data_IF_550558340242
#
_entry.id   IF_550558340242
#
_cell.length_a   1.000
_cell.length_b   1.000
_cell.length_c   1.000
_cell.angle_alpha   90.00
_cell.angle_beta   90.00
_cell.angle_gamma   90.00
#
_symmetry.space_group_name_H-M   'P 1'
#
loop_
_entity.id
_entity.type
_entity.pdbx_description
1 polymer ?
#
# COMPACT_ATOMS: atom_id res chain seq x y z
N UNK A 1 35.73 -34.06 11.15
CA UNK A 1 35.17 -32.88 10.26
C UNK A 1 34.67 -31.96 11.19
N UNK A 2 34.46 -30.96 11.79
CA UNK A 2 33.92 -30.64 12.28
C UNK A 2 32.62 -29.97 11.16
N UNK A 3 31.72 -30.03 10.95
CA UNK A 3 30.84 -29.57 10.68
C UNK A 3 30.72 -28.16 11.37
N UNK A 4 30.42 -27.02 10.47
CA UNK A 4 30.71 -25.95 10.62
C UNK A 4 29.69 -25.62 11.57
N UNK A 5 29.40 -24.93 12.79
CA UNK A 5 27.79 -24.45 13.12
C UNK A 5 27.15 -24.35 12.35
N UNK A 6 26.19 -25.23 11.95
CA UNK A 6 25.55 -24.41 10.54
C UNK A 6 24.82 -23.56 11.03
N UNK A 7 24.79 -22.36 10.93
CA UNK A 7 24.57 -21.34 10.01
C UNK A 7 23.09 -20.32 10.76
N UNK A 8 22.63 -21.31 11.75
CA UNK A 8 21.21 -20.86 12.64
C UNK A 8 20.77 -19.70 12.66
N UNK A 9 21.90 -18.95 13.33
CA UNK A 9 22.22 -17.46 12.98
C UNK A 9 21.88 -16.96 12.07
N UNK A 10 22.35 -17.56 10.83
CA UNK A 10 22.99 -16.89 9.46
C UNK A 10 21.51 -17.13 8.38
N UNK A 11 20.59 -18.40 9.16
CA UNK A 11 19.35 -18.85 8.28
C UNK A 11 18.15 -17.70 8.96
N UNK A 12 18.51 -17.45 10.06
CA UNK A 12 17.39 -16.29 10.87
C UNK A 12 17.55 -15.15 10.55
N UNK A 13 19.34 -14.72 10.22
CA UNK A 13 19.08 -13.33 9.67
C UNK A 13 18.57 -13.05 8.07
N UNK A 14 19.04 -14.28 7.50
CA UNK A 14 18.43 -14.13 6.45
C UNK A 14 17.02 -14.16 6.09
N UNK A 15 16.15 -15.11 6.79
CA UNK A 15 14.83 -14.92 7.28
C UNK A 15 14.12 -13.48 6.74
N UNK A 16 15.02 -13.04 8.16
CA UNK A 16 14.26 -11.32 8.45
C UNK A 16 14.72 -10.59 7.10
N UNK A 17 15.74 -10.88 6.39
CA UNK A 17 16.13 -9.55 5.37
C UNK A 17 14.74 -9.99 3.91
N UNK A 18 14.14 -11.20 4.08
CA UNK A 18 13.06 -11.27 2.95
C UNK A 18 11.85 -10.73 3.52
N UNK A 19 11.46 -11.00 4.40
CA UNK A 19 10.57 -9.96 4.89
C UNK A 19 9.97 -8.66 4.51
N UNK A 20 9.03 -8.61 4.05
CA UNK A 20 8.43 -6.72 4.23
C UNK A 20 8.68 -6.21 5.41
N UNK A 21 8.83 -5.25 5.86
CA UNK A 21 8.91 -4.30 7.38
C UNK A 21 7.90 -3.59 7.42
N UNK A 22 7.62 -3.05 5.73
CA UNK A 22 6.46 -2.37 5.27
C UNK A 22 5.14 -2.66 5.95
N UNK A 23 4.82 -2.01 6.61
CA UNK A 23 3.33 -2.28 6.99
C UNK A 23 2.45 -1.28 6.00
N UNK A 24 1.45 -1.88 5.28
CA UNK A 24 0.63 -1.12 4.60
C UNK A 24 -0.77 -1.22 5.34
N UNK A 25 -1.18 -1.56 6.39
CA UNK A 25 -2.53 -0.90 7.25
C UNK A 25 -2.62 0.42 7.53
N UNK A 26 -1.39 1.32 7.99
CA UNK A 26 -1.14 2.14 7.75
C UNK A 26 -1.39 3.30 6.85
N UNK A 27 -1.31 2.82 5.63
CA UNK A 27 -1.93 3.88 4.75
C UNK A 27 -2.98 3.40 4.14
N UNK A 28 -3.75 2.69 5.07
CA UNK A 28 -5.64 2.72 4.58
C UNK A 28 -6.38 3.13 5.61
N UNK A 29 -7.38 3.06 5.24
CA UNK A 29 -8.33 3.40 6.26
C UNK A 29 -9.58 2.03 6.99
N UNK A 30 -9.25 2.29 8.52
CA UNK A 30 -9.94 1.09 8.93
C UNK A 30 -11.23 1.03 9.56
N UNK A 31 -11.71 0.63 9.14
CA UNK A 31 -13.25 0.27 9.73
C UNK A 31 -13.59 -1.13 10.02
N UNK A 32 -13.54 -1.07 11.53
CA UNK A 32 -13.60 -1.87 12.68
C UNK A 32 -15.11 -2.45 13.02
N UNK A 33 -15.95 -2.16 12.01
CA UNK A 33 -17.97 -2.03 12.09
C UNK A 33 -17.90 -3.22 12.32
N UNK A 34 -17.44 -4.53 11.21
CA UNK A 34 -17.82 -5.95 11.38
C UNK A 34 -17.02 -6.59 12.06
N UNK A 35 -16.48 -5.74 14.00
CA UNK A 35 -15.71 -6.98 14.63
C UNK A 35 -17.26 -6.80 15.60
N UNK A 36 -17.49 -7.92 15.86
CA UNK A 36 -18.59 -9.05 16.85
C UNK A 36 -19.71 -8.97 15.88
N UNK A 37 -20.24 -8.29 14.52
CA UNK A 37 -21.83 -8.72 14.27
C UNK A 37 -21.71 -9.99 13.80
N UNK A 38 -22.73 -10.27 13.56
CA UNK A 38 -23.18 -11.79 13.05
C UNK A 38 -23.50 -11.63 11.48
N UNK A 39 -22.50 -11.81 11.05
CA UNK A 39 -22.26 -11.55 9.17
C UNK A 39 -21.32 -11.73 9.15
N UNK A 40 -20.63 -11.97 7.90
CA UNK A 40 -19.33 -11.96 7.38
C UNK A 40 -19.45 -11.20 6.16
N UNK A 41 -20.24 -10.76 5.83
CA UNK A 41 -20.91 -9.77 4.64
C UNK A 41 -20.99 -8.24 5.19
N UNK A 42 -20.23 -7.54 4.99
CA UNK A 42 -20.83 -6.14 4.50
C UNK A 42 -21.15 -5.28 3.46
N UNK A 43 -22.53 -4.67 3.31
CA UNK A 43 -23.07 -4.27 1.95
C UNK A 43 -22.68 -2.92 1.98
N UNK A 44 -22.07 -2.00 1.21
CA UNK A 44 -21.42 -0.81 1.44
C UNK A 44 -22.30 0.02 -0.14
N UNK A 45 -23.18 0.90 -0.33
CA UNK A 45 -23.70 1.79 -0.98
C UNK A 45 -23.32 2.88 -1.42
N UNK A 46 -22.69 2.76 -2.81
CA UNK A 46 -21.92 3.84 -3.38
C UNK A 46 -23.23 4.94 -3.98
N UNK A 47 -23.15 5.71 -3.13
CA UNK A 47 -24.32 6.63 -4.00
C UNK A 47 -23.40 7.63 -5.19
N UNK A 48 -24.43 8.23 -6.15
CA UNK A 48 -23.96 9.00 -7.55
C UNK A 48 -25.27 9.73 -7.63
N UNK A 49 -25.17 11.38 -7.76
CA UNK A 49 -25.88 12.03 -7.97
C UNK A 49 -25.16 13.22 -9.05
N UNK A 50 -26.52 13.58 -9.46
CA UNK A 50 -26.64 14.30 -11.02
C UNK A 50 -26.78 16.12 -10.45
N UNK A 51 -25.71 16.92 -10.74
CA UNK A 51 -25.67 18.26 -10.38
C UNK A 51 -27.31 18.62 -10.63
N UNK A 52 -28.34 19.85 -10.16
CA UNK A 52 -29.42 20.10 -9.93
C UNK A 52 -29.51 21.36 -9.48
N UNK A 53 -28.06 22.18 -9.55
CA UNK A 53 -28.75 23.46 -8.91
C UNK A 53 -28.79 24.71 -10.15
N UNK A 54 -29.82 25.40 -10.28
CA UNK A 54 -30.00 26.30 -11.19
C UNK A 54 -29.73 27.96 -10.82
N UNK A 55 -29.51 28.84 -11.23
CA UNK A 55 -29.18 30.34 -11.10
C UNK A 55 -30.19 30.63 -11.66
N UNK A 56 -31.52 31.12 -11.02
CA UNK A 56 -32.46 31.81 -11.42
C UNK A 56 -32.99 33.09 -11.71
N UNK A 57 -33.56 33.88 -12.65
CA UNK A 57 -33.91 34.87 -13.22
C UNK A 57 -35.24 35.02 -12.47
N UNK A 58 -35.66 36.38 -11.82
CA UNK A 58 -37.11 36.81 -11.04
C UNK A 58 -38.05 36.43 -11.36
N UNK A 59 -38.76 34.99 -11.20
CA UNK A 59 -40.15 34.89 -11.74
C UNK A 59 -39.89 33.55 -12.86
N UNK A 60 -39.04 32.82 -12.61
CA UNK A 60 -38.36 31.40 -13.45
C UNK A 60 -38.61 30.60 -12.35
N UNK A 61 -39.10 29.48 -12.20
CA UNK A 61 -38.96 27.92 -11.67
C UNK A 61 -38.02 27.16 -12.46
N UNK A 62 -37.74 26.38 -11.30
CA UNK A 62 -36.54 25.61 -11.21
C UNK A 62 -36.94 24.58 -12.07
N UNK A 63 -36.00 23.58 -12.96
CA UNK A 63 -36.46 22.95 -14.43
C UNK A 63 -35.63 21.64 -13.87
N UNK A 64 -34.85 21.30 -13.00
CA UNK A 64 -33.45 20.77 -13.13
C UNK A 64 -34.10 19.69 -11.47
N UNK A 65 -33.70 18.81 -11.79
CA UNK A 65 -34.06 17.37 -10.50
C UNK A 65 -32.90 17.03 -10.60
N UNK A 66 -32.26 16.84 -9.07
CA UNK A 66 -31.33 15.66 -9.02
C UNK A 66 -32.00 14.77 -8.61
N UNK A 67 -31.37 14.06 -9.41
CA UNK A 67 -31.54 12.00 -9.71
C UNK A 67 -30.09 11.58 -8.43
N UNK A 68 -30.52 10.40 -7.54
CA UNK A 68 -29.55 9.78 -6.68
C UNK A 68 -29.76 8.90 -7.29
N UNK A 69 -28.83 8.11 -7.40
CA UNK A 69 -28.71 6.78 -7.67
C UNK A 69 -27.61 6.15 -6.71
N UNK A 70 -27.89 4.87 -6.56
CA UNK A 70 -26.84 3.91 -5.63
C UNK A 70 -26.37 2.53 -6.48
N UNK A 71 -25.09 2.43 -6.47
CA UNK A 71 -24.50 0.84 -6.54
C UNK A 71 -24.41 0.59 -5.14
N UNK A 72 -24.88 -0.98 -5.09
CA UNK A 72 -24.30 -1.70 -3.96
C UNK A 72 -23.66 -2.38 -4.15
N UNK A 73 -22.29 -2.73 -3.17
CA UNK A 73 -21.06 -3.77 -3.22
C UNK A 73 -21.50 -4.38 -2.29
N UNK A 74 -20.97 -5.55 -2.18
CA UNK A 74 -20.78 -6.72 -1.31
C UNK A 74 -19.14 -7.25 -1.03
N UNK A 75 -19.06 -7.08 0.23
CA UNK A 75 -17.72 -7.57 0.85
C UNK A 75 -18.11 -8.50 1.62
N UNK A 76 -17.13 -9.83 1.38
CA UNK A 76 -17.00 -10.97 2.60
C UNK A 76 -15.66 -10.86 3.24
N UNK A 77 -16.07 -11.26 4.34
CA UNK A 77 -15.01 -11.41 5.50
C UNK A 77 -14.35 -12.99 5.06
N UNK A 78 -12.74 -12.68 4.63
CA UNK A 78 -12.31 -14.27 3.92
C UNK A 78 -11.40 -14.35 5.69
N UNK A 79 -11.18 -15.71 5.60
CA UNK A 79 -10.64 -16.54 6.82
C UNK A 79 -8.99 -16.62 6.48
N UNK A 80 -8.11 -16.00 6.79
CA UNK A 80 -6.50 -16.61 6.56
C UNK A 80 -6.40 -17.29 7.68
N UNK A 81 -5.61 -18.46 7.30
CA UNK A 81 -5.05 -19.69 7.89
C UNK A 81 -3.83 -20.23 7.53
N UNK A 82 -2.69 -20.22 8.50
CA UNK A 82 -1.69 -20.74 8.34
C UNK A 82 -1.37 -21.79 9.11
N UNK A 83 -0.35 -22.84 8.56
CA UNK A 83 -0.64 -24.32 9.04
C UNK A 83 1.00 -24.95 8.71
N UNK A 84 1.64 -25.16 9.75
CA UNK A 84 3.23 -25.77 9.96
C UNK A 84 2.94 -26.91 10.25
N UNK A 85 4.46 -27.82 9.62
CA UNK A 85 4.43 -29.19 10.01
C UNK A 85 5.95 -29.31 10.45
N UNK A 86 6.02 -30.41 11.40
CA UNK A 86 7.12 -30.64 11.82
C UNK A 86 7.47 -31.86 12.45
N UNK A 87 8.23 -32.80 12.54
CA UNK A 87 8.10 -34.09 13.39
C UNK A 87 8.92 -34.40 14.50
N UNK A 88 8.35 -34.87 15.30
CA UNK A 88 8.87 -34.65 16.94
C UNK A 88 10.61 -35.25 16.96
N UNK A 89 10.88 -36.21 15.41
CA UNK A 89 11.94 -36.47 16.04
C UNK A 89 12.96 -35.49 15.52
N UNK A 90 12.40 -34.45 14.75
CA UNK A 90 13.04 -32.77 14.11
C UNK A 90 13.03 -32.39 15.32
N UNK A 91 12.41 -32.35 15.81
CA UNK A 91 12.08 -31.50 17.49
C UNK A 91 13.02 -31.74 18.41
N UNK A 92 13.24 -32.64 18.57
CA UNK A 92 14.12 -33.82 19.60
C UNK A 92 15.82 -33.37 19.22
N UNK A 93 16.34 -33.33 17.84
CA UNK A 93 17.39 -32.87 16.97
C UNK A 93 17.36 -30.81 17.56
N UNK A 94 16.37 -30.57 17.16
CA UNK A 94 16.90 -28.81 17.05
C UNK A 94 15.15 -28.56 18.02
N UNK A 95 15.40 -28.43 19.24
CA UNK A 95 14.17 -27.74 19.87
C UNK A 95 13.69 -26.39 19.43
N UNK A 96 14.45 -25.52 18.44
CA UNK A 96 14.76 -24.44 18.31
C UNK A 96 13.50 -24.18 16.79
N UNK A 97 13.16 -25.31 16.09
CA UNK A 97 12.67 -25.72 14.93
C UNK A 97 10.77 -25.17 15.09
N UNK A 98 10.32 -25.33 16.62
CA UNK A 98 8.77 -25.35 16.62
C UNK A 98 8.81 -23.38 16.76
N UNK A 99 9.51 -22.99 17.42
CA UNK A 99 9.96 -21.04 17.61
C UNK A 99 10.13 -20.81 16.37
N UNK A 100 11.08 -21.28 15.47
CA UNK A 100 11.04 -20.72 14.22
C UNK A 100 10.12 -20.63 13.30
N UNK A 101 9.07 -22.00 13.36
CA UNK A 101 8.15 -22.18 12.22
C UNK A 101 6.82 -21.39 12.56
N UNK A 102 7.03 -21.20 13.92
CA UNK A 102 5.05 -20.01 14.67
C UNK A 102 6.44 -18.71 14.03
N UNK A 103 7.32 -18.04 14.25
CA UNK A 103 7.57 -16.87 13.62
C UNK A 103 7.25 -16.83 12.44
N UNK A 104 8.06 -17.79 11.28
CA UNK A 104 7.81 -18.14 10.21
C UNK A 104 6.27 -17.50 9.80
N UNK A 105 5.49 -18.33 10.30
CA UNK A 105 4.09 -18.60 10.19
C UNK A 105 3.27 -16.81 10.40
N UNK A 106 3.81 -16.27 11.36
CA UNK A 106 3.12 -14.65 11.93
C UNK A 106 4.04 -14.55 10.84
N UNK A 107 5.03 -14.09 10.08
CA UNK A 107 5.83 -13.63 8.90
C UNK A 107 5.06 -13.51 7.68
N UNK A 108 4.64 -15.06 7.65
CA UNK A 108 4.10 -15.41 6.72
C UNK A 108 2.36 -14.50 6.55
N UNK A 109 1.77 -14.11 7.24
CA UNK A 109 0.21 -13.95 7.86
C UNK A 109 0.30 -12.72 7.16
N UNK A 110 1.07 -11.78 7.79
CA UNK A 110 1.47 -10.12 7.56
C UNK A 110 1.79 -10.31 6.33
N UNK A 111 2.55 -10.90 5.67
CA UNK A 111 2.80 -10.59 4.36
C UNK A 111 1.63 -10.64 3.43
N UNK A 112 1.28 -11.80 3.99
CA UNK A 112 -0.40 -12.36 2.81
C UNK A 112 -1.54 -10.77 2.77
N UNK A 113 -1.13 -10.16 4.62
CA UNK A 113 -1.99 -9.57 3.90
C UNK A 113 -1.61 -8.17 3.25
N UNK A 114 -0.63 -7.71 3.53
CA UNK A 114 0.29 -6.62 2.81
C UNK A 114 -0.13 -7.07 1.56
N UNK A 115 0.25 -8.10 0.75
CA UNK A 115 0.27 -8.41 -0.77
C UNK A 115 -1.72 -7.99 -0.74
N UNK A 116 -2.33 -8.84 0.21
CA UNK A 116 -3.89 -8.51 -0.58
C UNK A 116 -3.90 -6.94 -0.89
N UNK A 117 -3.24 -6.20 0.18
CA UNK A 117 -3.87 -4.57 0.82
C UNK A 117 -3.08 -4.13 -0.80
N UNK A 118 -1.65 -4.14 -1.18
CA UNK A 118 -1.32 -3.52 -2.13
C UNK A 118 -1.49 -4.53 -3.78
N UNK A 119 -2.58 -5.31 -3.96
CA UNK A 119 -3.27 -5.82 -4.70
C UNK A 119 -4.71 -4.87 -5.02
N UNK A 120 -5.13 -4.36 -3.90
CA UNK A 120 -6.29 -3.44 -4.21
C UNK A 120 -5.07 -1.96 -4.90
N UNK A 121 -4.51 -1.58 -4.25
CA UNK A 121 -3.88 -0.45 -4.70
C UNK A 121 -3.50 -0.70 -6.94
N UNK A 122 -3.45 -1.80 -7.07
CA UNK A 122 -3.28 -1.99 -8.26
C UNK A 122 -3.98 -1.87 -9.28
N UNK A 123 -5.22 -2.26 -8.71
CA UNK A 123 -6.64 -2.25 -9.36
C UNK A 123 -6.92 -0.74 -9.49
N UNK A 124 -5.79 0.75 -9.40
CA UNK A 124 -6.10 1.81 -9.83
C UNK A 124 -6.57 1.99 -11.29
N UNK A 125 -7.13 2.61 -11.85
CA UNK A 125 -7.85 3.15 -13.07
C UNK A 125 -7.30 3.77 -13.65
N UNK A 126 -6.74 4.97 -13.33
CA UNK A 126 -5.95 6.29 -13.68
C UNK A 126 -4.22 6.19 -13.64
N UNK A 127 -4.03 5.91 -15.16
CA UNK A 127 -2.67 6.01 -15.59
C UNK A 127 -2.19 7.02 -15.86
N UNK A 128 -0.80 7.14 -15.51
CA UNK A 128 -0.19 8.53 -15.71
C UNK A 128 1.01 7.21 -16.49
N UNK A 129 1.53 7.35 -17.71
CA UNK A 129 2.49 7.16 -18.82
C UNK A 129 3.68 7.92 -18.53
N UNK A 130 4.79 7.39 -18.13
CA UNK A 130 6.23 8.17 -18.13
C UNK A 130 6.94 7.33 -18.31
N UNK A 131 8.27 8.07 -19.17
CA UNK A 131 8.88 7.33 -19.62
C UNK A 131 10.21 6.59 -19.03
N UNK A 132 10.31 7.81 -17.88
CA UNK A 132 11.17 7.26 -16.57
C UNK A 132 10.19 7.84 -15.72
N UNK A 133 10.67 7.49 -14.27
CA UNK A 133 10.66 7.64 -13.08
C UNK A 133 11.77 9.30 -12.62
N UNK A 134 10.29 10.10 -12.96
CA UNK A 134 11.19 11.58 -12.31
C UNK A 134 10.33 12.36 -11.31
N UNK A 135 10.96 13.67 -11.08
CA UNK A 135 10.10 14.78 -10.82
C UNK A 135 8.56 15.42 -11.34
N UNK A 136 8.85 15.01 -13.23
CA UNK A 136 7.72 15.81 -13.60
C UNK A 136 6.75 14.38 -13.11
N UNK A 137 7.17 13.06 -13.10
CA UNK A 137 6.20 11.96 -12.98
C UNK A 137 5.17 11.70 -12.27
N UNK A 138 5.99 12.53 -10.68
CA UNK A 138 4.98 12.94 -9.51
C UNK A 138 4.26 13.83 -9.62
N UNK A 139 4.11 14.74 -9.99
CA UNK A 139 3.62 15.87 -10.14
C UNK A 139 2.63 16.02 -11.19
N UNK A 140 2.49 15.02 -12.24
CA UNK A 140 1.14 14.67 -13.34
C UNK A 140 0.61 13.43 -12.47
N UNK A 141 1.02 12.69 -11.59
CA UNK A 141 0.10 11.90 -10.63
C UNK A 141 -0.46 12.93 -9.89
N UNK A 142 0.27 13.37 -9.18
CA UNK A 142 -0.92 14.13 -8.29
C UNK A 142 -1.71 15.06 -8.58
N UNK A 143 -1.44 15.86 -9.87
CA UNK A 143 -2.39 16.58 -10.75
C UNK A 143 -3.65 15.79 -11.11
N UNK A 144 -2.97 14.64 -11.72
CA UNK A 144 -4.71 13.31 -12.06
C UNK A 144 -5.36 13.26 -10.37
N UNK A 145 -4.92 13.36 -9.01
CA UNK A 145 -5.82 12.93 -8.34
C UNK A 145 -6.55 14.19 -8.17
N UNK A 146 -6.67 15.48 -8.63
CA UNK A 146 -7.91 16.09 -8.86
C UNK A 146 -8.22 16.95 -7.35
N UNK A 147 -6.81 16.98 -6.09
CA UNK A 147 -7.72 17.28 -4.84
C UNK A 147 -7.22 18.64 -5.16
N UNK A 148 -8.28 19.67 -4.11
CA UNK A 148 -8.74 21.04 -3.94
C UNK A 148 -7.81 21.41 -3.00
N UNK A 149 -7.54 20.55 -1.81
CA UNK A 149 -7.02 21.37 -0.67
C UNK A 149 -5.55 20.21 -0.54
N UNK A 150 -4.46 20.99 -0.72
CA UNK A 150 -2.99 19.66 -1.58
C UNK A 150 -2.56 19.38 0.41
N UNK A 151 -2.63 20.88 0.73
CA UNK A 151 -1.86 20.86 2.46
C UNK A 151 -2.21 19.93 3.54
N UNK A 152 -3.51 19.35 3.33
CA UNK A 152 -4.46 18.56 4.29
C UNK A 152 -4.49 17.32 4.19
N UNK A 153 -3.99 16.79 2.74
CA UNK A 153 -3.72 15.68 1.90
C UNK A 153 -2.50 14.71 2.23
N UNK A 154 -2.25 13.61 2.84
CA UNK A 154 -0.68 12.74 3.11
C UNK A 154 -1.00 11.89 1.45
N UNK A 155 -0.27 12.22 0.46
CA UNK A 155 0.20 11.91 -0.75
C UNK A 155 1.08 11.09 0.03
N UNK A 156 1.02 9.42 -0.61
CA UNK A 156 1.97 8.48 -0.82
C UNK A 156 2.26 7.56 -2.02
N UNK A 157 3.72 7.33 -2.32
CA UNK A 157 3.65 6.49 -3.54
C UNK A 157 4.73 5.19 -2.88
N UNK A 158 3.79 4.06 -3.54
CA UNK A 158 4.67 2.65 -3.48
C UNK A 158 5.65 2.47 -4.30
N UNK A 159 6.99 2.40 -4.52
CA UNK A 159 8.00 2.28 -5.60
C UNK A 159 8.69 1.00 -5.42
N UNK A 160 9.49 0.54 -6.32
CA UNK A 160 10.62 -0.72 -6.46
C UNK A 160 11.83 -0.19 -5.58
N UNK A 161 12.34 -1.05 -5.53
CA UNK A 161 14.17 -0.51 -4.75
C UNK A 161 14.92 0.01 -6.31
N UNK A 162 14.39 -1.15 -7.34
CA UNK A 162 15.14 -0.74 -8.75
C UNK A 162 14.76 0.58 -8.82
N UNK A 163 13.32 1.20 -9.18
CA UNK A 163 12.87 2.14 -9.38
C UNK A 163 13.33 3.61 -8.70
N UNK A 164 13.74 3.30 -6.97
CA UNK A 164 13.90 4.31 -6.49
C UNK A 164 15.58 4.69 -7.03
N UNK A 165 16.27 3.56 -7.00
CA UNK A 165 17.76 3.99 -8.04
C UNK A 165 17.50 4.86 -8.60
N UNK A 166 16.68 4.34 -9.82
CA UNK A 166 16.48 4.98 -10.79
C UNK A 166 15.94 7.00 -10.35
N UNK A 167 15.27 6.87 -9.57
CA UNK A 167 14.94 8.65 -9.40
C UNK A 167 16.01 9.26 -8.55
N UNK A 168 16.55 8.45 -7.69
CA UNK A 168 17.86 9.02 -7.46
C UNK A 168 18.84 9.75 -8.78
N UNK A 169 19.19 8.42 -9.45
CA UNK A 169 19.97 9.41 -10.75
C UNK A 169 19.82 10.31 -11.31
N UNK A 170 18.22 10.17 -11.15
CA UNK A 170 17.24 11.56 -11.82
C UNK A 170 17.18 12.67 -11.04
N UNK A 171 17.29 12.51 -10.02
CA UNK A 171 17.54 13.80 -8.76
C UNK A 171 18.88 14.20 -8.52
N UNK A 172 20.13 13.62 -8.64
CA UNK A 172 21.29 13.95 -8.63
C UNK A 172 21.75 15.25 -8.54
N UNK A 173 21.71 15.92 -9.68
CA UNK A 173 22.11 16.97 -9.99
C UNK A 173 21.30 18.32 -9.34
N UNK A 174 20.27 17.66 -8.95
CA UNK A 174 19.03 18.96 -7.90
C UNK A 174 19.57 18.58 -6.40
N UNK A 175 19.79 17.68 -5.86
CA UNK A 175 19.73 17.08 -4.35
C UNK A 175 21.34 16.92 -4.04
N UNK A 176 22.16 17.02 -5.05
CA UNK A 176 23.71 16.81 -4.29
C UNK A 176 23.96 17.60 -2.87
N UNK A 177 23.23 18.93 -3.01
CA UNK A 177 23.95 19.91 -2.20
C UNK A 177 22.95 19.42 -0.46
N UNK A 178 22.08 18.87 -0.95
CA UNK A 178 21.30 18.27 0.55
C UNK A 178 21.78 17.33 1.11
N UNK A 179 22.22 17.60 2.29
CA UNK A 179 22.80 17.00 3.46
C UNK A 179 22.30 15.20 3.51
N UNK A 180 21.44 15.44 3.51
CA UNK A 180 20.69 13.70 4.10
C UNK A 180 20.70 12.90 2.35
N UNK A 181 20.29 13.72 1.22
CA UNK A 181 20.41 13.11 -0.01
C UNK A 181 22.06 12.67 -0.44
N UNK A 182 22.49 13.36 0.26
CA UNK A 182 24.47 13.68 -0.47
C UNK A 182 24.91 12.20 0.36
N UNK A 183 24.71 11.84 2.21
CA UNK A 183 25.06 10.96 2.65
C UNK A 183 24.39 9.78 2.85
N UNK A 184 23.03 9.41 2.52
CA UNK A 184 22.17 8.54 2.63
C UNK A 184 21.54 8.02 1.42
N UNK A 185 21.37 9.18 0.19
CA UNK A 185 20.60 9.23 -1.11
C UNK A 185 18.93 9.15 -0.50
N UNK A 186 18.45 9.62 0.26
CA UNK A 186 17.15 9.82 1.09
C UNK A 186 16.36 10.34 0.43
N UNK A 187 15.61 9.84 -0.37
CA UNK A 187 14.44 10.38 -1.04
C UNK A 187 13.03 10.21 -0.35
N UNK A 188 12.50 11.36 0.49
CA UNK A 188 11.38 10.92 1.42
C UNK A 188 10.19 11.59 1.04
N UNK A 189 10.09 12.75 0.29
CA UNK A 189 8.83 13.22 -0.56
C UNK A 189 9.85 14.23 -2.01
N UNK A 190 8.63 13.93 -2.97
CA UNK A 190 9.02 14.10 -4.40
C UNK A 190 7.99 14.81 -4.43
N UNK A 191 8.06 16.45 -5.22
CA UNK A 191 6.34 16.84 -5.91
C UNK A 191 5.46 16.72 -4.58
N UNK A 192 5.92 16.40 -3.58
CA UNK A 192 4.55 16.41 -2.28
C UNK A 192 3.94 15.11 -2.11
N UNK A 193 4.49 14.18 -2.64
CA UNK A 193 4.50 12.64 -2.31
C UNK A 193 5.48 12.01 -1.38
N UNK A 194 4.81 11.32 -0.64
CA UNK A 194 5.71 11.07 0.14
C UNK A 194 5.92 9.14 -0.28
N UNK A 195 7.62 8.84 -0.73
CA UNK A 195 7.75 7.77 -1.51
C UNK A 195 8.10 6.94 -0.36
N UNK A 196 7.76 5.28 -0.50
CA UNK A 196 8.05 4.54 0.17
C UNK A 196 8.36 3.44 -0.95
N UNK A 197 9.95 2.83 0.12
CA UNK A 197 10.19 1.43 -1.10
C UNK A 197 9.77 0.39 -0.48
N UNK A 198 8.91 -0.77 -1.53
CA UNK A 198 8.09 -1.47 -1.17
C UNK A 198 9.37 -2.74 -2.08
N UNK A 199 9.84 -3.55 -1.21
CA UNK A 199 10.58 -5.03 -1.79
C UNK A 199 9.83 -5.91 -2.96
N UNK A 200 8.86 -6.12 -3.08
CA UNK A 200 7.49 -6.51 -3.84
C UNK A 200 6.85 -6.10 -4.86
N UNK A 201 7.62 -4.76 -4.98
CA UNK A 201 6.48 -4.05 -6.25
C UNK A 201 7.33 -3.99 -7.16
N UNK A 202 6.38 -4.21 -8.35
CA UNK A 202 6.94 -4.79 -9.73
C UNK A 202 7.82 -3.41 -10.12
N UNK A 203 8.65 -3.33 -10.69
CA UNK A 203 9.97 -2.40 -11.41
C UNK A 203 8.96 -1.82 -12.23
N UNK A 204 8.60 -0.56 -12.92
CA UNK A 204 8.42 0.02 -13.43
C UNK A 204 6.87 0.29 -13.39
N UNK A 205 5.94 0.03 -12.45
CA UNK A 205 4.68 0.68 -11.69
C UNK A 205 4.94 1.18 -10.06
N UNK A 206 4.39 2.46 -10.57
CA UNK A 206 3.94 3.06 -8.88
C UNK A 206 2.65 3.54 -8.78
N UNK A 207 2.18 3.38 -8.09
CA UNK A 207 1.28 3.19 -7.24
C UNK A 207 1.14 4.72 -6.32
N UNK A 208 0.56 5.85 -6.76
CA UNK A 208 0.33 7.25 -5.77
C UNK A 208 -1.09 6.75 -5.49
N UNK A 209 -1.74 7.36 -4.24
CA UNK A 209 -3.05 7.04 -3.50
C UNK A 209 -2.61 8.39 -2.47
N UNK A 210 -4.00 8.18 -1.65
CA UNK A 210 -4.07 8.91 -0.35
C UNK A 210 -4.60 8.08 0.49
N UNK A 211 -4.55 7.94 1.94
CA UNK A 211 -5.34 7.15 2.68
C UNK A 211 -6.76 7.00 2.36
N UNK A 212 -7.40 7.46 1.84
CA UNK A 212 -8.85 7.04 2.02
C UNK A 212 -9.02 6.06 0.77
N UNK A 213 -8.30 6.25 -0.28
CA UNK A 213 -8.05 5.45 -1.52
C UNK A 213 -8.59 3.67 -1.40
N UNK A 214 -7.99 3.23 -0.07
CA UNK A 214 -8.09 1.70 0.47
C UNK A 214 -8.69 1.36 1.92
N UNK A 215 -9.52 1.04 2.07
CA UNK A 215 -10.54 0.94 2.97
C UNK A 215 -10.39 -0.82 3.55
N UNK A 216 -9.58 -1.06 5.05
CA UNK A 216 -10.34 -2.54 5.47
C UNK A 216 -11.17 -2.37 6.68
N UNK A 217 -11.40 -3.70 6.25
CA UNK A 217 -12.86 -4.31 6.97
C UNK A 217 -12.48 -4.81 8.09
#
# INVERSE_FOLDING_TARGET
>A
MNKPYSNFFLSNEIEDQYNSHLDLQQFCTVDNNLTGTAGMTRKVNRYSATAGTEKLAKGVGNTQTIEVSYVQDEYKILLAQNRFKYLDEDAMEDPMIVPVGMRRAGSDMFNTVNKDVYGEFAKATMVVLATKLNFDAFADAQAMLNLENLEGASIFAFVSPADVAELRKELKDTLQYVESFARNGYVGTVAGVNVYTKKDATSGSVYVATKEAVTLF
#
